data_IF_651141377746
#
_entry.id   IF_651141377746
#
_cell.length_a   1.000
_cell.length_b   1.000
_cell.length_c   1.000
_cell.angle_alpha   90.00
_cell.angle_beta   90.00
_cell.angle_gamma   90.00
#
_symmetry.space_group_name_H-M   'P 1'
#
loop_
_entity.id
_entity.type
_entity.pdbx_description
1 polymer ?
#
# COMPACT_ATOMS: atom_id res chain seq x y z
N UNK A 1 -37.39 2.95 9.60
CA UNK A 1 -37.35 2.99 8.32
C UNK A 1 -36.00 3.26 7.86
N UNK A 2 -35.36 1.57 8.00
CA UNK A 2 -33.63 1.24 7.76
C UNK A 2 -32.98 1.43 6.53
N UNK A 3 -32.31 2.23 6.23
CA UNK A 3 -32.03 2.47 4.78
C UNK A 3 -30.97 1.41 4.69
N UNK A 4 -31.60 0.36 4.59
CA UNK A 4 -30.32 -1.17 3.87
C UNK A 4 -29.11 -0.35 2.81
N UNK A 5 -27.96 0.25 3.26
CA UNK A 5 -27.08 0.91 2.39
C UNK A 5 -25.77 -0.55 1.89
N UNK A 6 -26.72 -1.20 0.92
CA UNK A 6 -25.99 -2.26 0.09
C UNK A 6 -24.66 -1.70 -0.12
N UNK A 7 -23.81 -1.70 0.87
CA UNK A 7 -22.09 -1.54 0.28
C UNK A 7 -21.88 -2.62 -1.22
N UNK A 8 -21.96 -1.78 -2.26
CA UNK A 8 -21.91 -3.03 -3.64
C UNK A 8 -19.95 -2.80 -3.30
N UNK A 9 -19.59 -4.11 -3.22
CA UNK A 9 -18.16 -4.33 -3.16
C UNK A 9 -18.13 -5.55 -4.26
N UNK A 10 -17.53 -5.29 -5.45
CA UNK A 10 -16.93 -5.72 -6.38
C UNK A 10 -15.98 -6.42 -6.23
N UNK A 11 -15.90 -7.72 -5.72
CA UNK A 11 -14.14 -8.44 -5.45
C UNK A 11 -13.85 -8.54 -7.47
N UNK A 12 -12.67 -8.19 -7.13
CA UNK A 12 -11.66 -8.10 -8.54
C UNK A 12 -10.58 -8.97 -8.00
N UNK A 13 -10.23 -9.55 -9.82
CA UNK A 13 -8.36 -10.23 -9.35
C UNK A 13 -8.04 -9.58 -10.24
N UNK A 14 -6.38 -9.04 -9.22
CA UNK A 14 -5.67 -7.74 -9.92
C UNK A 14 -4.36 -8.95 -10.38
N UNK A 15 -3.15 -8.67 -11.11
CA UNK A 15 -1.79 -9.63 -11.66
C UNK A 15 -1.11 -8.29 -11.28
N UNK A 16 -0.04 -8.19 -10.70
CA UNK A 16 0.70 -7.34 -10.16
C UNK A 16 2.14 -7.55 -10.39
N UNK A 17 2.93 -7.03 -10.98
CA UNK A 17 4.55 -7.19 -10.78
C UNK A 17 5.10 -5.93 -10.85
N UNK A 18 6.12 -6.19 -9.47
CA UNK A 18 7.33 -5.54 -9.27
C UNK A 18 7.81 -4.94 -10.06
N UNK A 19 7.73 -3.55 -10.88
CA UNK A 19 8.89 -3.25 -11.80
C UNK A 19 10.83 -3.27 -10.91
N UNK A 20 11.65 -3.98 -11.52
CA UNK A 20 13.06 -4.28 -11.14
C UNK A 20 13.59 -2.73 -11.69
N UNK A 21 13.25 -2.20 -12.45
CA UNK A 21 14.11 -1.17 -13.14
C UNK A 21 13.83 0.53 -12.41
N UNK A 22 14.86 1.05 -11.64
CA UNK A 22 14.43 2.39 -11.21
C UNK A 22 13.86 3.46 -11.99
N UNK A 23 12.74 4.21 -11.45
CA UNK A 23 11.92 5.06 -11.76
C UNK A 23 12.55 6.35 -13.10
N UNK A 24 12.05 6.32 -14.18
CA UNK A 24 12.62 7.03 -15.39
C UNK A 24 12.20 8.06 -15.59
N UNK A 25 11.43 8.75 -14.67
CA UNK A 25 10.62 10.03 -15.32
C UNK A 25 11.53 11.02 -14.67
N UNK A 26 11.29 12.26 -15.89
CA UNK A 26 12.27 13.36 -16.02
C UNK A 26 11.97 14.63 -14.94
N UNK A 27 12.06 14.07 -13.57
CA UNK A 27 11.75 14.72 -12.50
C UNK A 27 13.13 15.09 -11.44
N UNK A 28 13.56 15.99 -11.51
CA UNK A 28 14.28 16.92 -10.60
C UNK A 28 15.32 16.56 -9.69
N UNK A 29 14.97 15.33 -8.83
CA UNK A 29 15.66 14.88 -7.53
C UNK A 29 16.50 13.93 -8.33
N UNK A 30 17.93 13.80 -7.84
CA UNK A 30 18.96 12.76 -7.68
C UNK A 30 18.38 12.13 -6.95
N UNK A 31 17.48 10.88 -7.82
CA UNK A 31 17.02 9.18 -7.26
C UNK A 31 18.70 8.45 -7.13
N UNK A 32 19.32 8.86 -7.72
CA UNK A 32 20.76 7.81 -7.87
C UNK A 32 21.32 7.32 -6.48
N UNK A 33 21.24 8.44 -5.54
CA UNK A 33 21.16 8.01 -4.00
C UNK A 33 20.59 7.20 -3.35
N UNK A 34 18.99 7.03 -3.78
CA UNK A 34 18.62 5.91 -3.11
C UNK A 34 18.64 4.88 -3.75
N UNK A 35 18.72 3.66 -2.78
CA UNK A 35 18.52 2.20 -3.18
C UNK A 35 17.34 1.55 -3.33
N UNK A 36 17.15 1.17 -4.36
CA UNK A 36 15.27 1.06 -4.29
C UNK A 36 15.80 -0.68 -5.29
N UNK A 37 14.19 -0.63 -5.37
CA UNK A 37 14.17 -2.27 -6.09
C UNK A 37 15.00 -3.40 -5.59
N UNK A 38 15.71 -3.94 -6.98
CA UNK A 38 16.47 -4.80 -6.58
C UNK A 38 17.82 -4.83 -5.78
N UNK A 39 18.56 -3.39 -5.43
CA UNK A 39 18.97 -3.22 -4.23
C UNK A 39 18.42 -3.34 -2.83
N UNK A 40 16.99 -3.49 -2.36
CA UNK A 40 16.97 -3.83 -1.57
C UNK A 40 15.60 -5.06 -1.54
N UNK A 41 15.84 -5.30 -2.14
CA UNK A 41 14.80 -6.93 -2.60
C UNK A 41 15.29 -8.03 -3.37
N UNK A 42 15.15 -9.14 -2.96
CA UNK A 42 15.55 -10.35 -3.63
C UNK A 42 14.59 -10.95 -5.14
N UNK A 43 15.17 -11.84 -5.74
CA UNK A 43 14.92 -11.81 -7.07
C UNK A 43 12.77 -12.26 -6.88
N UNK A 44 12.77 -12.82 -5.99
CA UNK A 44 11.30 -13.06 -5.54
C UNK A 44 10.35 -12.53 -5.69
N UNK A 45 10.91 -11.00 -5.18
CA UNK A 45 9.81 -10.08 -5.20
C UNK A 45 8.99 -9.87 -6.49
N UNK A 46 9.50 -10.03 -7.32
CA UNK A 46 9.68 -9.55 -8.69
C UNK A 46 8.85 -10.36 -10.00
N UNK A 47 8.51 -11.79 -8.91
CA UNK A 47 7.43 -12.84 -9.71
C UNK A 47 6.11 -12.28 -9.46
N UNK A 48 5.50 -12.74 -10.65
CA UNK A 48 4.06 -12.51 -10.86
C UNK A 48 3.17 -12.71 -9.64
N UNK A 49 2.74 -12.04 -9.05
CA UNK A 49 1.63 -12.22 -7.70
C UNK A 49 -0.08 -11.62 -8.17
N UNK A 50 -0.52 -12.82 -7.74
CA UNK A 50 -2.75 -11.80 -7.86
C UNK A 50 -2.86 -12.28 -6.99
N UNK A 51 -3.95 -11.31 -6.91
CA UNK A 51 -4.66 -10.89 -5.54
C UNK A 51 -5.90 -10.44 -5.67
N UNK A 52 -6.55 -11.24 -5.11
CA UNK A 52 -8.21 -10.53 -4.60
C UNK A 52 -8.34 -9.41 -4.17
N UNK A 53 -8.53 -8.10 -4.67
CA UNK A 53 -8.91 -6.99 -4.36
C UNK A 53 -10.78 -6.44 -4.21
N UNK A 54 -11.00 -5.63 -3.58
CA UNK A 54 -12.45 -5.41 -3.06
C UNK A 54 -12.17 -3.50 -2.62
N UNK A 55 -13.41 -2.99 -3.44
CA UNK A 55 -13.01 -1.44 -3.65
C UNK A 55 -14.12 -1.04 -2.60
N UNK A 56 -14.25 -0.11 -1.60
CA UNK A 56 -15.06 0.20 -0.60
C UNK A 56 -15.15 2.18 -1.08
N UNK A 57 -16.49 2.02 -0.66
CA UNK A 57 -17.07 3.78 -0.59
C UNK A 57 -17.32 4.13 0.68
N UNK A 58 -16.92 4.99 1.47
CA UNK A 58 -17.01 5.55 2.68
C UNK A 58 -16.04 6.55 3.17
N UNK A 59 -15.77 6.77 4.63
CA UNK A 59 -14.85 7.85 5.18
C UNK A 59 -13.62 7.14 5.69
N UNK A 60 -12.59 7.25 5.22
CA UNK A 60 -11.25 5.92 5.63
C UNK A 60 -10.14 7.04 5.94
N UNK A 61 -9.34 6.86 6.64
CA UNK A 61 -8.16 7.30 7.13
C UNK A 61 -6.92 6.28 6.98
N UNK A 62 -5.85 6.57 6.32
CA UNK A 62 -4.87 5.66 5.99
C UNK A 62 -4.49 4.79 6.82
N UNK A 63 -3.32 3.37 6.70
CA UNK A 63 -2.92 2.69 7.72
C UNK A 63 -1.99 3.20 8.52
N UNK A 64 -1.05 3.97 7.65
CA UNK A 64 0.17 5.01 8.41
C UNK A 64 -0.78 6.36 9.19
N UNK A 65 -1.50 6.58 8.82
CA UNK A 65 -2.30 7.31 10.35
C UNK A 65 -2.91 7.15 11.27
N UNK A 66 -3.36 6.18 10.93
CA UNK A 66 -4.16 5.38 12.13
C UNK A 66 -2.75 4.26 13.27
N UNK A 67 -1.52 4.57 12.90
CA UNK A 67 -0.64 4.09 13.58
C UNK A 67 -0.44 5.97 14.08
N UNK A 68 -0.11 6.58 14.40
CA UNK A 68 0.05 7.96 14.77
C UNK A 68 -0.64 8.03 16.51
N UNK A 69 0.01 9.18 16.76
CA UNK A 69 -0.57 9.39 18.37
C UNK A 69 -2.48 10.17 18.34
N UNK A 70 -3.03 9.38 18.79
CA UNK A 70 -4.35 9.73 18.97
C UNK A 70 -4.83 11.56 18.70
N UNK A 71 -3.87 12.35 19.47
CA UNK A 71 -4.03 13.90 19.16
C UNK A 71 -3.93 14.22 17.56
N UNK A 72 -3.47 13.32 16.56
CA UNK A 72 -3.14 13.92 15.08
C UNK A 72 -4.36 13.72 14.51
N UNK A 73 -5.33 12.52 15.21
CA UNK A 73 -6.51 12.28 14.22
C UNK A 73 -7.73 13.55 13.53
N UNK A 74 -7.54 14.77 14.85
CA UNK A 74 -8.31 16.08 14.60
C UNK A 74 -7.90 16.22 12.69
N UNK A 75 -6.29 16.59 12.45
CA UNK A 75 -5.91 17.01 11.21
C UNK A 75 -5.47 16.07 10.19
N UNK A 76 -6.55 15.03 10.31
CA UNK A 76 -5.77 13.82 9.44
C UNK A 76 -6.97 13.82 8.35
N UNK A 77 -6.03 13.84 6.47
CA UNK A 77 -7.00 13.99 5.24
C UNK A 77 -8.14 12.34 6.09
N UNK A 78 -9.05 12.64 5.31
CA UNK A 78 -9.90 11.67 5.08
C UNK A 78 -10.34 11.38 3.44
N UNK A 79 -10.42 10.05 3.50
CA UNK A 79 -10.82 9.63 1.51
C UNK A 79 -12.09 9.09 1.38
N UNK A 80 -12.77 9.30 0.21
CA UNK A 80 -13.75 8.56 -0.25
C UNK A 80 -13.17 7.27 -0.12
N UNK A 81 -12.46 6.59 -1.16
CA UNK A 81 -12.36 5.26 -1.56
C UNK A 81 -10.97 4.57 -0.62
N UNK A 82 -11.27 2.99 -0.21
CA UNK A 82 -10.62 2.32 0.63
C UNK A 82 -10.41 1.12 -0.66
N UNK A 83 -9.55 0.77 -1.48
CA UNK A 83 -9.00 -0.97 -1.82
C UNK A 83 -8.16 -1.51 -0.80
N UNK A 84 -8.69 -2.71 -0.83
CA UNK A 84 -8.27 -3.85 0.29
C UNK A 84 -7.81 -4.77 -0.90
N UNK A 85 -6.48 -5.58 -0.01
CA UNK A 85 -6.06 -6.81 -0.59
C UNK A 85 -6.45 -7.76 0.36
N UNK A 86 -6.40 -9.28 -0.34
CA UNK A 86 -6.80 -10.40 0.37
C UNK A 86 -5.34 -10.49 1.26
N UNK A 87 -4.40 -10.09 0.55
CA UNK A 87 -2.81 -10.24 1.30
C UNK A 87 -1.75 -8.94 0.90
N UNK A 88 -0.96 -8.89 1.79
CA UNK A 88 -0.27 -7.39 1.18
C UNK A 88 0.76 -7.35 -0.62
N UNK A 89 0.02 -6.38 -0.75
CA UNK A 89 0.93 -5.87 -2.29
C UNK A 89 2.44 -5.66 -2.16
N UNK A 90 2.79 -5.61 -0.69
CA UNK A 90 4.12 -5.41 -0.35
C UNK A 90 5.03 -6.84 -0.37
N UNK A 91 6.01 -6.97 -0.63
CA UNK A 91 6.83 -7.78 -0.54
C UNK A 91 6.66 -8.29 1.01
N UNK A 92 6.67 -10.24 1.10
CA UNK A 92 7.05 -10.16 2.61
C UNK A 92 8.27 -10.25 2.83
N UNK A 93 8.03 -10.57 4.39
CA UNK A 93 9.80 -9.83 5.02
C UNK A 93 10.97 -10.56 4.38
N UNK A 94 11.14 -11.86 4.13
CA UNK A 94 11.63 -12.97 3.63
C UNK A 94 12.06 -12.51 2.33
N UNK A 95 11.99 -11.77 1.50
CA UNK A 95 12.33 -11.26 -0.18
C UNK A 95 12.88 -9.55 0.07
N UNK A 96 13.16 -8.95 1.50
CA UNK A 96 13.90 -7.71 1.66
C UNK A 96 15.15 -8.26 2.53
N UNK A 97 16.30 -8.01 1.57
CA UNK A 97 17.44 -8.21 1.61
C UNK A 97 18.10 -7.83 2.97
N UNK A 98 17.59 -6.36 3.55
CA UNK A 98 17.65 -5.33 4.60
C UNK A 98 16.77 -4.83 5.27
N UNK A 99 15.95 -5.95 5.78
CA UNK A 99 14.90 -5.19 6.68
C UNK A 99 14.49 -4.02 7.46
N UNK A 100 15.89 -3.84 8.33
CA UNK A 100 16.39 -3.25 9.44
C UNK A 100 15.91 -1.59 9.04
N UNK A 101 15.22 -1.20 9.84
CA UNK A 101 14.69 -0.02 9.74
C UNK A 101 13.35 0.47 8.68
N UNK A 102 12.71 1.12 8.00
CA UNK A 102 11.45 1.35 7.98
C UNK A 102 11.01 0.18 7.32
N UNK A 103 11.11 -0.76 6.87
CA UNK A 103 10.40 -2.42 6.77
C UNK A 103 9.98 -2.74 8.30
N UNK A 104 10.74 -3.19 8.60
CA UNK A 104 10.59 -3.93 10.20
C UNK A 104 9.79 -2.66 11.07
N UNK A 105 10.02 -1.58 10.66
CA UNK A 105 9.46 -0.61 11.71
C UNK A 105 7.81 -0.88 11.60
N UNK A 106 7.36 -0.19 9.94
CA UNK A 106 6.23 -0.49 9.53
C UNK A 106 5.91 -1.42 9.18
N UNK A 107 6.62 -2.37 9.43
CA UNK A 107 5.75 -3.81 8.72
C UNK A 107 5.05 -3.98 7.58
N UNK A 108 5.52 -3.00 6.52
CA UNK A 108 4.77 -3.35 5.06
C UNK A 108 4.02 -4.40 4.58
N UNK A 109 5.07 -5.64 4.90
CA UNK A 109 4.23 -6.61 4.27
C UNK A 109 2.64 -7.31 5.42
N UNK A 110 2.10 -6.59 6.27
CA UNK A 110 1.36 -6.33 7.03
C UNK A 110 0.16 -5.53 6.09
N UNK A 111 0.86 -4.78 5.33
CA UNK A 111 -0.23 -3.64 4.98
C UNK A 111 -1.12 -4.32 3.62
N UNK A 112 -2.12 -3.60 3.88
CA UNK A 112 -3.07 -4.20 2.98
C UNK A 112 -4.56 -3.43 2.24
N UNK A 113 -4.64 -2.25 3.05
CA UNK A 113 -5.89 -0.99 2.82
C UNK A 113 -5.09 0.31 2.20
N UNK A 114 -5.34 0.81 1.20
CA UNK A 114 -4.84 1.55 0.38
C UNK A 114 -5.52 2.75 0.29
N UNK A 115 -5.71 4.05 0.78
CA UNK A 115 -7.03 5.00 0.58
C UNK A 115 -6.27 5.93 -0.81
N UNK A 116 -7.24 6.64 -1.13
CA UNK A 116 -7.88 7.44 -2.50
C UNK A 116 -8.82 8.02 -2.52
N UNK A 117 -8.91 9.09 -3.21
CA UNK A 117 -9.93 10.20 -3.39
C UNK A 117 -10.27 11.13 -2.33
N UNK A 118 -9.33 12.27 -1.66
CA UNK A 118 -9.31 12.71 -0.84
C UNK A 118 -10.13 13.70 -0.83
N UNK A 119 -11.11 13.99 0.48
CA UNK A 119 -12.71 14.50 1.17
C UNK A 119 -12.39 15.87 1.08
#
# INVERSE_FOLDING_TARGET
MTTDTAQHSSENTLVSILCKEPWSGDSINDMSNYTINEALLTDDAFLPKSYIVSLEKGRFITAFDQLGEPRRLEYTPEYALRLTFDRSPYPPREEWRRPEGAPDAMKFWEWREFCGGKL
#
